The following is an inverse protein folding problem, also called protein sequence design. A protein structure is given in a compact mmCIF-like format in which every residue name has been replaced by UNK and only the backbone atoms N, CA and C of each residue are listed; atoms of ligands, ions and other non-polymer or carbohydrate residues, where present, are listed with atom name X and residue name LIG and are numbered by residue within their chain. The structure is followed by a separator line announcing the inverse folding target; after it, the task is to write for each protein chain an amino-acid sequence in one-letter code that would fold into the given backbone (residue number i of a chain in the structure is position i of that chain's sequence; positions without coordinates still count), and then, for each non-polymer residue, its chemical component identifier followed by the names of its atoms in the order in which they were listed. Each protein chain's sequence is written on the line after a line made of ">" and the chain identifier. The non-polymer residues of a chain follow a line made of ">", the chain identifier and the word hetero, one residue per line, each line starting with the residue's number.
data_IF_372816243186
#
_entry.id   IF_372816243186
#
_cell.length_a   1.000
_cell.length_b   1.000
_cell.length_c   1.000
_cell.angle_alpha   90.00
_cell.angle_beta   90.00
_cell.angle_gamma   90.00
#
_symmetry.space_group_name_H-M   'P 1'
#
loop_
_entity.id
_entity.type
_entity.pdbx_description
1 polymer ?
#
# COMPACT_ATOMS: atom_id res chain seq x y z
N UNK A 1 -14.36 -7.48 10.91
CA UNK A 1 -13.83 -9.16 10.71
C UNK A 1 -14.04 -9.85 12.38
N UNK A 2 -14.39 -10.84 12.94
CA UNK A 2 -14.69 -11.09 14.39
C UNK A 2 -13.02 -12.06 14.39
N UNK A 3 -12.62 -11.65 15.77
CA UNK A 3 -11.32 -12.65 15.92
C UNK A 3 -11.16 -14.30 15.58
N UNK A 4 -12.06 -14.96 15.57
CA UNK A 4 -11.80 -16.02 14.40
C UNK A 4 -11.70 -15.64 13.08
N UNK A 5 -12.30 -15.33 12.62
CA UNK A 5 -12.05 -15.27 10.83
C UNK A 5 -10.64 -14.23 10.81
N UNK A 6 -9.98 -13.47 11.36
CA UNK A 6 -9.10 -12.90 11.43
C UNK A 6 -7.89 -13.79 11.85
N UNK A 7 -7.77 -15.15 12.92
CA UNK A 7 -6.71 -16.04 12.73
C UNK A 7 -6.83 -16.71 11.56
N UNK A 8 -8.27 -17.31 10.62
CA UNK A 8 -7.96 -17.77 9.78
C UNK A 8 -7.04 -17.10 8.56
N UNK A 9 -7.59 -16.21 8.23
CA UNK A 9 -6.71 -15.01 7.17
C UNK A 9 -5.57 -14.97 7.47
N UNK A 10 -4.99 -15.18 9.10
CA UNK A 10 -3.28 -15.06 9.24
C UNK A 10 -3.12 -15.92 8.92
N UNK A 11 -3.30 -17.28 9.06
CA UNK A 11 -2.70 -18.66 9.17
C UNK A 11 -2.67 -18.66 7.24
N UNK A 12 -3.97 -18.29 6.50
CA UNK A 12 -3.65 -18.34 5.07
C UNK A 12 -3.04 -17.45 4.50
N UNK A 13 -2.21 -16.31 5.09
CA UNK A 13 -1.36 -15.25 4.69
C UNK A 13 -0.06 -15.81 5.09
N UNK A 14 0.26 -16.72 6.35
CA UNK A 14 1.27 -17.50 6.56
C UNK A 14 1.99 -18.46 6.26
N UNK A 15 0.48 -19.50 5.17
CA UNK A 15 1.24 -20.58 4.73
C UNK A 15 1.71 -20.27 3.12
N UNK A 16 0.95 -18.43 2.70
CA UNK A 16 1.70 -18.04 1.42
C UNK A 16 3.09 -17.37 1.62
N UNK A 17 3.27 -16.85 3.02
CA UNK A 17 4.65 -15.71 2.86
C UNK A 17 5.57 -17.20 3.09
N UNK A 18 5.28 -18.54 3.95
CA UNK A 18 6.37 -19.41 3.73
C UNK A 18 6.75 -19.83 2.01
N UNK A 19 5.70 -20.43 1.74
CA UNK A 19 5.59 -20.54 0.15
C UNK A 19 6.39 -19.12 -0.64
N UNK A 20 6.13 -18.00 -0.67
CA UNK A 20 7.01 -16.66 -0.68
C UNK A 20 7.98 -16.83 -0.66
N UNK A 21 8.34 -17.10 0.34
CA UNK A 21 9.86 -16.81 1.13
C UNK A 21 11.03 -17.83 0.61
N UNK A 22 10.30 -19.21 0.13
CA UNK A 22 10.67 -20.27 -0.35
C UNK A 22 11.33 -20.18 -1.85
N UNK A 23 9.95 -19.75 -2.44
CA UNK A 23 9.75 -19.65 -3.90
C UNK A 23 10.46 -18.50 -4.63
N UNK A 24 10.98 -17.71 -3.93
CA UNK A 24 11.63 -16.36 -4.24
C UNK A 24 12.94 -16.29 -3.83
N UNK A 25 13.38 -17.36 -2.43
CA UNK A 25 14.61 -17.34 -1.93
C UNK A 25 14.57 -15.99 -1.21
N UNK A 26 13.45 -15.44 -0.74
CA UNK A 26 13.70 -14.92 0.50
C UNK A 26 13.91 -14.41 1.99
N UNK A 27 14.52 -15.83 2.74
CA UNK A 27 15.25 -15.99 3.56
C UNK A 27 15.59 -15.17 4.39
N UNK A 28 16.57 -13.99 3.81
CA UNK A 28 17.14 -13.87 4.97
C UNK A 28 16.19 -11.86 4.34
N UNK A 29 15.40 -11.63 3.82
CA UNK A 29 14.82 -10.60 3.56
C UNK A 29 13.36 -10.41 4.50
N UNK A 30 12.84 -11.34 4.78
CA UNK A 30 11.25 -12.26 5.14
C UNK A 30 12.08 -12.90 6.72
N UNK A 31 11.82 -12.17 8.16
CA UNK A 31 12.77 -12.79 8.80
C UNK A 31 11.12 -13.67 9.41
N UNK A 32 11.77 -14.52 9.79
CA UNK A 32 10.21 -15.16 10.73
C UNK A 32 9.37 -14.58 11.92
N UNK A 33 9.54 -13.79 12.07
CA UNK A 33 8.74 -13.16 13.11
C UNK A 33 8.28 -11.78 12.19
N UNK A 34 7.80 -11.62 10.86
CA UNK A 34 7.56 -10.81 10.44
C UNK A 34 5.78 -10.42 10.52
N UNK A 35 4.78 -11.71 11.04
CA UNK A 35 3.33 -11.47 11.58
C UNK A 35 3.65 -10.13 12.85
N UNK A 36 4.78 -10.09 13.63
CA UNK A 36 5.10 -9.32 14.50
C UNK A 36 4.72 -7.69 13.85
N UNK A 37 5.09 -7.58 12.89
CA UNK A 37 5.72 -5.91 11.96
C UNK A 37 4.27 -5.66 10.99
N UNK A 38 3.58 -4.98 11.95
CA UNK A 38 2.53 -4.42 11.07
C UNK A 38 2.22 -3.99 9.56
N UNK A 39 3.33 -3.45 9.72
CA UNK A 39 3.57 -2.08 8.29
C UNK A 39 4.35 -3.62 7.68
N UNK A 40 5.29 -4.64 7.90
CA UNK A 40 5.37 -5.61 6.82
C UNK A 40 4.02 -6.48 6.53
N UNK A 41 3.10 -6.38 7.75
CA UNK A 41 1.98 -7.55 7.21
C UNK A 41 1.44 -6.85 6.34
N UNK A 42 1.05 -5.92 6.30
CA UNK A 42 -0.34 -4.91 5.23
C UNK A 42 0.10 -4.66 3.80
N UNK A 43 2.07 -5.04 4.05
CA UNK A 43 2.39 -5.25 2.95
C UNK A 43 2.46 -6.42 2.04
N UNK A 44 2.74 -7.51 3.07
CA UNK A 44 2.45 -9.30 2.51
C UNK A 44 0.97 -9.17 1.87
N UNK A 45 0.23 -8.57 2.96
CA UNK A 45 -1.44 -8.71 2.31
C UNK A 45 -1.81 -8.11 1.34
N UNK A 46 -1.52 -6.73 1.34
CA UNK A 46 -1.35 -6.32 -0.43
C UNK A 46 -1.08 -7.71 -1.44
N UNK A 47 0.34 -7.70 -0.92
CA UNK A 47 1.25 -8.61 -2.08
C UNK A 47 0.07 -10.43 -2.44
N UNK A 48 -0.46 -10.52 -1.22
CA UNK A 48 -0.89 -11.63 -1.47
C UNK A 48 -2.33 -11.64 -1.93
N UNK A 49 -3.29 -10.42 -1.54
CA UNK A 49 -4.51 -9.84 -2.44
C UNK A 49 -4.48 -10.27 -3.87
N UNK A 50 -2.99 -9.50 -4.26
CA UNK A 50 -2.70 -9.18 -5.79
C UNK A 50 -2.50 -10.22 -6.30
N UNK A 51 -1.75 -11.68 -5.66
CA UNK A 51 -1.66 -12.95 -6.12
C UNK A 51 -2.40 -13.74 -6.27
N UNK A 52 -3.57 -13.60 -5.43
CA UNK A 52 -4.74 -14.29 -5.51
C UNK A 52 -5.56 -13.74 -6.87
N UNK A 53 -5.47 -12.47 -7.11
CA UNK A 53 -6.57 -11.81 -7.99
C UNK A 53 -5.83 -12.56 -9.42
N UNK A 54 -4.57 -12.65 -9.57
CA UNK A 54 -3.59 -12.75 -10.48
C UNK A 54 -3.38 -14.87 -10.97
N UNK A 55 -3.47 -15.20 -10.27
CA UNK A 55 -3.67 -16.73 -10.53
C UNK A 55 -5.13 -17.29 -10.00
N UNK A 56 -5.74 -16.75 -9.44
CA UNK A 56 -7.37 -17.58 -8.93
C UNK A 56 -8.42 -16.64 -9.10
N UNK A 57 -8.12 -15.58 -10.20
CA UNK A 57 -9.18 -15.01 -10.56
C UNK A 57 -9.55 -15.19 -11.76
N UNK A 58 -10.76 -14.90 -12.30
CA UNK A 58 -11.32 -15.12 -13.93
C UNK A 58 -10.60 -14.20 -14.53
N UNK A 59 -10.50 -14.78 -15.95
CA UNK A 59 -9.71 -14.61 -16.92
C UNK A 59 -10.34 -13.36 -17.35
N UNK A 60 -10.08 -11.57 -17.14
CA UNK A 60 -10.66 -11.04 -17.48
C UNK A 60 -9.65 -9.95 -18.64
N UNK A 61 -10.57 -9.61 -19.88
CA UNK A 61 -9.83 -8.96 -20.60
C UNK A 61 -8.86 -7.67 -20.09
N UNK A 62 -7.38 -7.51 -20.99
CA UNK A 62 -6.61 -6.32 -20.05
C UNK A 62 -5.53 -7.42 -19.55
N UNK A 63 -5.77 -8.46 -19.11
CA UNK A 63 -4.65 -9.14 -18.02
C UNK A 63 -3.68 -9.60 -18.63
N UNK A 64 -3.25 -9.58 -19.94
CA UNK A 64 -2.26 -10.52 -20.72
C UNK A 64 -0.97 -10.23 -20.38
N UNK A 65 -0.63 -9.46 -19.47
CA UNK A 65 0.47 -9.34 -18.44
C UNK A 65 0.53 -9.53 -16.57
N UNK A 66 -0.35 -10.05 -16.69
CA UNK A 66 -0.68 -10.07 -14.52
C UNK A 66 0.14 -10.60 -14.27
N UNK A 67 0.65 -11.82 -13.96
CA UNK A 67 1.51 -12.40 -13.98
C UNK A 67 3.25 -11.70 -13.53
N UNK A 68 3.05 -11.09 -14.80
CA UNK A 68 4.66 -10.04 -14.94
C UNK A 68 4.61 -9.42 -14.10
N UNK A 69 3.39 -8.41 -13.82
CA UNK A 69 3.19 -7.23 -13.57
C UNK A 69 3.11 -7.81 -11.52
N UNK A 70 2.52 -8.58 -11.26
CA UNK A 70 2.31 -9.05 -10.38
C UNK A 70 3.82 -9.26 -9.44
N UNK A 71 4.73 -10.28 -10.43
CA UNK A 71 6.54 -10.33 -10.18
C UNK A 71 7.01 -8.81 -9.81
N UNK A 72 6.80 -8.14 -11.12
CA UNK A 72 7.39 -6.88 -11.06
C UNK A 72 6.95 -6.04 -9.74
N UNK A 73 5.90 -6.28 -8.77
CA UNK A 73 5.53 -5.90 -8.05
C UNK A 73 5.76 -5.49 -6.79
N UNK A 74 6.20 -7.35 -6.82
CA UNK A 74 6.78 -8.43 -5.51
C UNK A 74 7.85 -7.41 -5.43
N UNK A 75 8.95 -7.60 -6.51
CA UNK A 75 10.54 -6.76 -6.86
C UNK A 75 10.36 -5.84 -6.00
N UNK A 76 9.44 -4.87 -6.34
CA UNK A 76 9.72 -3.59 -6.04
C UNK A 76 9.37 -3.55 -4.64
N UNK A 77 8.51 -4.23 -3.81
CA UNK A 77 8.36 -4.29 -2.65
C UNK A 77 9.23 -5.03 -1.71
N UNK A 78 9.89 -6.06 -2.20
CA UNK A 78 11.13 -6.55 -1.71
C UNK A 78 12.07 -5.58 -0.42
N UNK A 79 12.35 -4.25 -0.41
CA UNK A 79 12.79 -3.72 0.49
C UNK A 79 12.45 -2.99 1.38
N UNK A 80 10.69 -3.07 1.12
CA UNK A 80 10.12 -2.94 2.35
C UNK A 80 9.61 -3.77 3.07
N UNK A 81 10.55 -4.68 3.11
CA UNK A 81 9.80 -6.50 3.82
C UNK A 81 10.81 -6.51 4.38
N UNK A 82 12.10 -5.80 4.42
CA UNK A 82 13.37 -6.22 4.83
C UNK A 82 13.49 -5.36 6.52
N UNK A 83 13.42 -6.25 7.71
CA UNK A 83 13.84 -6.18 9.12
C UNK A 83 15.05 -6.32 8.98
N UNK A 84 15.58 -4.92 9.07
CA UNK A 84 16.98 -5.30 9.41
C UNK A 84 17.10 -5.68 11.17
N UNK A 85 16.78 -5.08 11.85
CA UNK A 85 16.53 -5.09 13.25
C UNK A 85 16.31 -6.51 13.74
N UNK A 86 15.69 -7.50 12.93
CA UNK A 86 15.47 -9.09 13.20
C UNK A 86 16.35 -9.92 12.40
N UNK A 87 17.32 -9.13 11.52
CA UNK A 87 17.94 -10.38 10.34
C UNK A 87 19.22 -11.24 11.05
N UNK A 88 19.56 -10.63 12.13
CA UNK A 88 19.77 -11.52 12.92
C UNK A 88 19.85 -13.01 13.79
N UNK A 89 18.63 -12.90 13.52
CA UNK A 89 17.43 -13.88 14.22
C UNK A 89 17.00 -13.88 15.63
N UNK A 90 17.47 -12.73 16.14
CA UNK A 90 16.69 -12.30 17.30
C UNK A 90 15.91 -11.15 16.70
N UNK A 91 14.45 -11.27 17.25
CA UNK A 91 13.26 -10.57 17.29
C UNK A 91 13.56 -9.25 17.84
N UNK A 92 13.39 -7.82 17.45
CA UNK A 92 13.37 -6.49 17.65
C UNK A 92 11.99 -6.12 17.86
N UNK A 93 11.43 -5.04 18.98
CA UNK A 93 9.98 -4.66 19.08
C UNK A 93 10.31 -3.43 18.08
N UNK A 94 8.89 -3.75 17.23
CA UNK A 94 9.03 -2.08 16.84
C UNK A 94 9.09 -1.06 17.62
N UNK A 95 9.06 0.45 17.47
CA UNK A 95 9.01 1.36 18.39
C UNK A 95 7.37 1.37 18.33
N UNK A 96 7.10 1.52 19.95
CA UNK A 96 5.84 2.53 20.23
C UNK A 96 5.32 3.28 19.60
N UNK A 97 4.16 2.85 18.56
CA UNK A 97 3.15 4.33 18.18
C UNK A 97 2.53 5.05 18.99
N UNK A 98 3.55 6.07 19.33
CA UNK A 98 2.86 7.36 19.95
C UNK A 98 1.39 7.69 19.68
N UNK A 99 0.78 7.69 20.42
CA UNK A 99 -0.92 8.00 20.34
C UNK A 99 -1.10 9.47 20.08
N UNK A 100 -1.60 10.30 18.71
CA UNK A 100 -1.71 11.15 18.60
C UNK A 100 -2.33 12.49 20.13
N UNK A 101 -2.11 13.16 20.08
CA UNK A 101 -1.97 14.12 21.31
C UNK A 101 -3.68 14.93 21.41
N UNK A 102 -4.08 14.73 22.77
CA UNK A 102 -5.49 15.11 22.84
C UNK A 102 -6.14 15.96 21.94
N UNK A 103 -7.34 15.70 21.25
CA UNK A 103 -7.75 17.03 20.57
C UNK A 103 -7.44 17.29 18.96
N UNK A 104 -6.65 16.07 18.54
CA UNK A 104 -5.73 15.82 17.38
C UNK A 104 -6.84 16.00 16.43
N UNK A 105 -8.35 15.34 16.58
CA UNK A 105 -9.11 14.98 15.54
C UNK A 105 -9.97 16.19 15.35
N UNK A 106 -10.40 16.98 16.36
CA UNK A 106 -10.82 18.12 16.49
C UNK A 106 -10.08 19.18 15.72
N UNK A 107 -8.73 19.65 15.69
CA UNK A 107 -8.07 20.36 15.47
C UNK A 107 -7.56 19.89 14.22
N UNK A 108 -7.87 18.74 13.20
CA UNK A 108 -8.21 17.92 12.11
C UNK A 108 -9.75 18.89 11.31
N UNK A 109 -10.32 18.70 12.26
CA UNK A 109 -11.38 18.76 11.50
C UNK A 109 -11.81 20.63 11.63
N UNK A 110 -11.16 21.33 12.57
CA UNK A 110 -10.53 22.84 12.16
C UNK A 110 -9.74 23.38 10.70
N UNK A 111 -9.06 22.41 10.78
CA UNK A 111 -7.95 22.38 9.59
C UNK A 111 -8.69 22.35 8.18
N UNK A 112 -10.03 21.61 8.17
CA UNK A 112 -10.26 20.98 7.36
C UNK A 112 -11.23 22.36 6.45
N UNK A 113 -12.29 22.49 7.60
CA UNK A 113 -12.82 24.00 7.67
C UNK A 113 -12.43 25.14 7.13
N UNK A 114 -11.03 25.54 7.75
CA UNK A 114 -10.77 26.87 7.71
C UNK A 114 -8.87 27.20 7.32
N UNK A 115 -8.71 26.08 6.64
CA UNK A 115 -7.69 26.50 5.78
C UNK A 115 -7.66 26.59 4.64
N UNK A 116 -6.66 27.45 4.13
CA UNK A 116 -7.28 28.12 2.71
C UNK A 116 -7.01 26.47 1.36
N UNK A 117 -5.82 25.73 2.07
CA UNK A 117 -5.95 24.34 1.38
C UNK A 117 -6.93 23.28 0.98
N UNK A 118 -7.72 23.66 2.08
CA UNK A 118 -8.67 22.89 1.91
C UNK A 118 -10.22 23.80 1.94
N UNK A 119 -10.59 24.42 1.81
CA UNK A 119 -11.46 25.87 1.37
C UNK A 119 -11.53 26.56 0.45
N UNK A 120 -10.65 27.25 -0.01
CA UNK A 120 -10.28 28.05 -1.22
C UNK A 120 -10.82 27.24 -2.52
N UNK A 121 -11.06 27.39 -3.70
CA UNK A 121 -11.59 27.27 -4.77
C UNK A 121 -9.84 26.84 -5.52
N UNK A 122 -10.37 25.35 -5.57
CA UNK A 122 -8.85 24.61 -6.42
C UNK A 122 -8.14 25.72 -7.77
N UNK A 123 -7.17 26.42 -7.92
CA UNK A 123 -6.74 27.16 -9.06
C UNK A 123 -5.47 26.26 -9.56
N UNK A 124 -6.03 25.18 -10.60
CA UNK A 124 -4.91 24.84 -11.36
C UNK A 124 -3.85 26.09 -12.01
N UNK A 125 -2.59 25.69 -11.73
CA UNK A 125 -1.93 26.71 -12.36
C UNK A 125 -1.31 26.44 -14.14
N UNK A 126 -2.08 26.05 -14.60
CA UNK A 126 -2.60 25.72 -16.49
C UNK A 126 -4.11 26.59 -16.57
N UNK A 127 -4.80 26.91 -15.52
CA UNK A 127 -5.92 27.24 -16.15
C UNK A 127 -6.12 28.32 -16.94
N UNK A 128 -5.08 29.47 -17.13
CA UNK A 128 -5.11 30.47 -18.15
C UNK A 128 -4.46 29.63 -19.65
N UNK A 129 -3.81 28.90 -19.63
CA UNK A 129 -3.46 28.30 -20.63
C UNK A 129 -4.67 27.17 -21.34
N UNK A 130 -5.49 26.75 -20.86
CA UNK A 130 -6.32 25.95 -21.08
C UNK A 130 -7.48 27.04 -21.79
N UNK A 131 -7.52 28.01 -21.13
CA UNK A 131 -8.92 28.97 -21.63
C UNK A 131 -8.35 29.80 -22.23
N UNK A 132 -6.93 29.75 -22.81
CA UNK A 132 -6.50 30.64 -23.99
C UNK A 132 -6.40 29.54 -25.51
N UNK A 133 -6.18 28.32 -25.00
CA UNK A 133 -6.57 27.04 -26.27
C UNK A 133 -7.70 26.84 -26.59
N UNK A 134 -8.93 27.29 -25.54
CA UNK A 134 -9.97 26.54 -25.78
C UNK A 134 -10.43 28.22 -26.87
N UNK A 135 -10.36 29.47 -26.30
CA UNK A 135 -10.35 30.18 -27.13
C UNK A 135 -9.99 30.26 -28.79
N UNK A 136 -8.74 30.05 -28.56
CA UNK A 136 -8.12 29.74 -30.37
C UNK A 136 -8.98 28.62 -30.74
N UNK A 137 -9.17 28.06 -30.14
CA UNK A 137 -10.52 26.58 -30.99
C UNK A 137 -11.66 26.89 -31.51
N UNK A 138 -12.29 28.44 -30.60
CA UNK A 138 -13.70 28.69 -30.55
C UNK A 138 -13.55 30.31 -31.66
N UNK A 139 -12.19 30.20 -31.78
CA UNK A 139 -12.14 31.85 -32.84
C UNK A 139 -13.33 32.31 -34.38
N UNK A 140 -14.17 32.54 -34.65
CA UNK A 140 -14.37 32.67 -36.08
C UNK A 140 -14.09 32.95 -36.84
N UNK A 141 -14.00 31.62 -38.10
CA UNK A 141 -13.00 32.08 -39.56
C UNK A 141 -12.69 33.72 -40.15
#
# INVERSE_FOLDING_TARGET
>A
MDPPERRIRMRELGGWVDWLRKTFELHNTITHCWYRHSAVVEHLTALYTGWMRTYAGEEAPGRELAEADWINTLHAFVPRLQLAACATGTHQEPPLVVPPPSGSDEAFEVYLMLSDATSASAVHPAAAELGRREAELNAPL
#
